data_IF_808752595671
#
_entry.id   IF_808752595671
#
_cell.length_a   1.000
_cell.length_b   1.000
_cell.length_c   1.000
_cell.angle_alpha   90.00
_cell.angle_beta   90.00
_cell.angle_gamma   90.00
#
_symmetry.space_group_name_H-M   'P 1'
#
loop_
_entity.id
_entity.type
_entity.pdbx_description
1 polymer ?
#
# COMPACT_ATOMS: atom_id res chain seq x y z
N UNK A 1 -19.87 39.94 -2.71
CA UNK A 1 -20.04 39.02 -1.67
C UNK A 1 -20.04 37.23 -2.47
N UNK A 2 -20.34 37.10 -3.64
CA UNK A 2 -20.21 35.46 -4.14
C UNK A 2 -18.95 34.93 -4.59
N UNK A 3 -18.18 36.24 -4.80
CA UNK A 3 -16.70 35.81 -5.56
C UNK A 3 -15.85 35.38 -4.64
N UNK A 4 -15.94 35.86 -3.52
CA UNK A 4 -15.08 35.71 -2.47
C UNK A 4 -15.92 34.24 -1.68
N UNK A 5 -16.98 34.06 -1.85
CA UNK A 5 -17.35 32.56 -1.47
C UNK A 5 -16.82 31.54 -2.61
N UNK A 6 -16.92 31.98 -3.76
CA UNK A 6 -16.68 30.72 -4.71
C UNK A 6 -15.05 30.61 -4.72
N UNK A 7 -14.22 31.32 -4.53
CA UNK A 7 -12.79 31.62 -4.30
C UNK A 7 -12.28 30.42 -3.23
N UNK A 8 -13.23 30.43 -2.03
CA UNK A 8 -13.19 29.88 -0.84
C UNK A 8 -13.20 28.27 -1.20
N UNK A 9 -14.67 28.31 -1.82
CA UNK A 9 -15.47 26.46 -2.55
C UNK A 9 -14.45 26.22 -3.04
N UNK A 10 -13.63 26.75 -3.61
CA UNK A 10 -12.29 26.53 -4.57
C UNK A 10 -11.13 26.03 -4.19
N UNK A 11 -10.75 26.89 -3.25
CA UNK A 11 -9.65 26.50 -2.19
C UNK A 11 -9.38 25.48 -1.24
N UNK A 12 -10.61 25.61 -0.43
CA UNK A 12 -11.25 23.53 0.09
C UNK A 12 -11.06 22.54 -0.82
N UNK A 13 -11.83 22.73 -2.14
CA UNK A 13 -11.86 21.91 -2.96
C UNK A 13 -10.41 21.41 -3.44
N UNK A 14 -9.45 22.23 -3.23
CA UNK A 14 -7.97 21.97 -3.80
C UNK A 14 -7.39 21.23 -2.35
N UNK A 15 -7.34 21.94 -1.61
CA UNK A 15 -6.96 21.71 0.19
C UNK A 15 -7.68 19.95 -0.16
N UNK A 16 -8.80 19.36 0.11
CA UNK A 16 -9.16 18.21 0.42
C UNK A 16 -9.00 17.53 -1.11
N UNK A 17 -8.94 17.92 -2.02
CA UNK A 17 -8.07 17.17 -2.98
C UNK A 17 -6.44 16.77 -2.53
N UNK A 18 -5.83 18.08 -2.59
CA UNK A 18 -4.25 17.88 -1.81
C UNK A 18 -4.18 17.19 -0.87
N UNK A 19 -4.90 16.83 0.45
CA UNK A 19 -4.74 15.92 1.60
C UNK A 19 -5.11 14.43 0.82
N UNK A 20 -6.14 14.45 0.28
CA UNK A 20 -6.29 13.14 0.10
C UNK A 20 -5.28 12.63 -0.94
N UNK A 21 -4.50 12.71 -1.61
CA UNK A 21 -3.09 12.98 -2.23
C UNK A 21 -1.94 12.90 -1.19
N UNK A 22 -2.72 13.42 0.00
CA UNK A 22 -1.15 13.49 0.78
C UNK A 22 -1.29 12.23 2.05
N UNK A 23 -2.68 11.96 2.17
CA UNK A 23 -3.04 10.73 2.62
C UNK A 23 -2.17 9.76 2.39
N UNK A 24 -1.46 9.16 1.21
CA UNK A 24 -0.28 8.78 1.09
C UNK A 24 1.02 8.39 1.21
N UNK A 25 0.98 10.01 2.00
CA UNK A 25 2.76 10.09 2.51
C UNK A 25 2.90 10.86 3.53
N UNK A 26 2.82 10.00 4.29
CA UNK A 26 2.89 10.39 5.80
C UNK A 26 3.54 8.81 6.65
N UNK A 27 4.78 8.31 6.65
CA UNK A 27 5.94 9.19 7.54
C UNK A 27 6.70 8.09 7.25
N UNK A 28 7.60 8.68 6.08
CA UNK A 28 9.43 8.09 6.39
C UNK A 28 9.80 8.67 5.40
N UNK A 29 11.24 9.28 6.03
CA UNK A 29 12.12 10.21 5.43
C UNK A 29 12.06 10.18 3.93
N UNK A 30 11.61 10.78 2.79
CA UNK A 30 11.48 10.86 1.72
C UNK A 30 12.80 10.90 0.93
N UNK A 31 13.25 9.71 0.47
CA UNK A 31 14.03 9.20 -0.45
C UNK A 31 14.57 10.63 -1.97
N UNK A 32 16.03 11.23 -1.48
CA UNK A 32 15.77 12.60 -2.98
C UNK A 32 15.70 12.01 -3.85
N UNK A 33 15.57 10.66 -4.54
CA UNK A 33 15.13 10.10 -5.84
C UNK A 33 13.60 9.27 -5.31
N UNK A 34 13.20 9.62 -6.76
CA UNK A 34 12.07 8.76 -6.47
C UNK A 34 12.10 7.61 -6.44
N UNK A 35 11.06 6.70 -5.76
CA UNK A 35 11.07 5.10 -5.38
C UNK A 35 10.84 4.83 -6.62
N UNK A 36 11.33 3.63 -7.12
CA UNK A 36 11.27 2.67 -7.99
C UNK A 36 11.18 1.61 -7.38
N UNK A 37 10.27 0.77 -8.15
CA UNK A 37 10.06 -0.33 -7.58
C UNK A 37 10.51 -1.40 -8.09
N UNK A 38 11.12 -2.41 -6.83
CA UNK A 38 12.34 -3.17 -7.18
C UNK A 38 12.44 -4.67 -6.09
N UNK A 39 11.98 -5.67 -6.70
CA UNK A 39 11.93 -6.87 -6.12
C UNK A 39 13.26 -7.21 -5.02
N UNK A 40 14.31 -6.19 -5.45
CA UNK A 40 15.50 -6.59 -5.04
C UNK A 40 15.64 -6.18 -3.46
N UNK A 41 14.48 -5.11 -3.15
CA UNK A 41 14.04 -4.29 -2.04
C UNK A 41 13.39 -5.59 -1.18
N UNK A 42 13.21 -6.64 -1.41
CA UNK A 42 12.24 -7.50 -0.64
C UNK A 42 13.52 -8.56 0.03
N UNK A 43 13.74 -8.32 1.19
CA UNK A 43 14.79 -8.79 1.77
C UNK A 43 13.78 -10.28 2.72
N UNK A 44 12.43 -9.43 2.93
CA UNK A 44 11.73 -10.33 3.64
C UNK A 44 10.76 -11.27 2.53
N UNK A 45 10.49 -12.66 3.43
CA UNK A 45 9.29 -13.37 2.47
C UNK A 45 8.08 -13.30 3.14
N UNK A 46 7.28 -12.32 1.37
CA UNK A 46 5.95 -12.54 1.48
C UNK A 46 4.91 -13.31 1.27
N UNK A 47 4.48 -14.35 1.76
CA UNK A 47 3.28 -15.38 1.88
C UNK A 47 2.22 -14.80 2.25
N UNK A 48 0.76 -15.03 0.87
CA UNK A 48 -0.70 -15.52 1.41
C UNK A 48 -0.80 -16.55 2.07
N UNK A 49 -1.12 -16.24 3.02
CA UNK A 49 -1.76 -17.76 3.71
C UNK A 49 -2.96 -18.42 3.12
N UNK A 50 -3.27 -19.65 3.16
CA UNK A 50 -4.06 -20.32 2.62
C UNK A 50 -6.02 -19.64 3.34
N UNK A 51 -6.49 -19.36 2.52
CA UNK A 51 -7.72 -19.01 3.12
C UNK A 51 -8.63 -18.47 1.63
N UNK A 52 -10.16 -19.51 1.86
CA UNK A 52 -10.48 -19.11 0.02
C UNK A 52 -11.18 -17.59 0.32
N UNK A 53 -11.46 -16.91 -0.79
CA UNK A 53 -10.80 -16.86 -2.03
C UNK A 53 -9.38 -16.73 -2.01
N UNK A 54 -8.82 -16.79 -1.10
CA UNK A 54 -7.10 -16.30 -1.58
C UNK A 54 -6.61 -17.77 -1.48
N UNK A 55 -5.34 -18.02 -2.30
CA UNK A 55 -4.72 -18.95 -2.67
C UNK A 55 -3.11 -18.68 -1.89
N UNK A 56 -2.44 -19.85 -1.17
CA UNK A 56 -1.40 -19.31 -0.62
C UNK A 56 -0.15 -19.57 -2.08
N UNK A 57 0.83 -18.02 -1.90
CA UNK A 57 1.52 -17.82 -3.14
C UNK A 57 2.51 -16.84 -2.64
N UNK A 58 3.80 -17.05 -2.98
CA UNK A 58 4.84 -15.86 -2.48
C UNK A 58 4.77 -14.90 -3.62
N UNK A 59 4.84 -13.93 -2.76
CA UNK A 59 4.22 -12.43 -3.68
C UNK A 59 5.29 -12.11 -4.65
N UNK A 60 6.37 -12.41 -4.13
CA UNK A 60 7.97 -12.09 -4.84
C UNK A 60 8.13 -12.97 -6.00
N UNK A 61 7.71 -14.44 -6.17
CA UNK A 61 7.95 -15.18 -7.05
C UNK A 61 6.81 -14.71 -7.95
N UNK A 62 5.25 -14.45 -7.88
CA UNK A 62 4.53 -13.89 -8.50
C UNK A 62 5.15 -12.39 -8.93
N UNK A 63 6.04 -11.52 -8.47
CA UNK A 63 5.90 -10.13 -8.72
C UNK A 63 6.95 -10.24 -9.79
N UNK A 64 8.17 -11.50 -9.85
CA UNK A 64 8.87 -11.40 -10.91
C UNK A 64 8.73 -11.49 -12.25
N UNK A 65 7.01 -12.24 -12.16
CA UNK A 65 6.41 -12.90 -14.03
C UNK A 65 5.74 -11.17 -14.10
N UNK A 66 5.69 -10.47 -13.60
CA UNK A 66 5.12 -9.25 -13.65
C UNK A 66 5.65 -7.91 -14.54
N UNK A 67 5.46 -7.36 -15.39
CA UNK A 67 6.40 -6.30 -16.54
C UNK A 67 5.55 -4.91 -16.48
N UNK A 68 6.13 -3.85 -15.93
CA UNK A 68 6.08 -2.77 -15.75
C UNK A 68 5.49 -2.24 -17.12
N UNK A 69 4.99 -1.01 -16.68
CA UNK A 69 4.89 -0.12 -18.04
C UNK A 69 5.86 0.98 -17.89
N UNK A 70 6.68 0.93 -19.34
CA UNK A 70 7.45 2.56 -19.18
C UNK A 70 7.17 3.41 -18.75
N UNK A 71 6.07 3.83 -19.44
CA UNK A 71 5.09 5.00 -19.32
C UNK A 71 4.34 5.38 -17.67
N UNK A 72 4.46 4.44 -17.14
CA UNK A 72 3.84 4.38 -16.01
C UNK A 72 4.46 5.48 -14.73
N UNK A 73 4.05 6.19 -13.62
CA UNK A 73 5.22 6.65 -12.93
C UNK A 73 4.68 5.48 -11.80
N UNK A 74 5.76 5.46 -10.32
CA UNK A 74 5.88 4.66 -9.50
C UNK A 74 4.69 4.13 -8.73
N UNK A 75 3.56 4.97 -8.49
CA UNK A 75 2.24 4.69 -8.19
C UNK A 75 1.26 4.08 -8.83
N UNK A 76 1.68 4.05 -10.29
CA UNK A 76 1.08 3.24 -11.27
C UNK A 76 1.17 2.11 -11.70
N UNK A 77 2.24 1.83 -11.53
CA UNK A 77 3.17 1.02 -11.91
C UNK A 77 2.72 0.40 -10.47
N UNK A 78 3.15 0.08 -8.96
CA UNK A 78 2.26 -0.11 -7.89
C UNK A 78 0.68 -1.05 -7.82
N UNK A 79 -0.01 0.31 -8.46
CA UNK A 79 -1.51 -0.08 -8.95
C UNK A 79 -1.51 -1.18 -9.42
N UNK A 80 -1.01 -1.10 -10.79
CA UNK A 80 -0.95 -2.37 -11.73
C UNK A 80 0.03 -3.69 -11.10
N UNK A 81 0.89 -3.85 -10.38
CA UNK A 81 1.74 -4.97 -10.10
C UNK A 81 0.29 -5.33 -8.94
N UNK A 82 -0.59 -4.72 -7.63
CA UNK A 82 -1.32 -5.23 -7.00
C UNK A 82 -2.52 -5.80 -8.01
N UNK A 83 -2.81 -5.17 -8.86
CA UNK A 83 -4.44 -5.80 -10.00
C UNK A 83 -3.64 -6.88 -10.23
N UNK A 84 -1.88 -7.36 -10.61
CA UNK A 84 -1.63 -8.39 -11.24
C UNK A 84 -1.60 -9.71 -10.28
N UNK A 85 -1.20 -9.07 -8.66
CA UNK A 85 -0.95 -10.40 -7.61
C UNK A 85 -3.01 -10.25 -7.41
N UNK A 86 -2.95 -9.54 -7.12
CA UNK A 86 -4.47 -9.91 -6.76
C UNK A 86 -5.34 -10.80 -7.65
N UNK A 87 -5.46 -11.09 -8.98
CA UNK A 87 -6.01 -11.91 -9.82
C UNK A 87 -5.17 -13.41 -9.65
N UNK A 88 -4.29 -13.47 -9.31
CA UNK A 88 -3.33 -14.43 -9.03
C UNK A 88 -3.61 -15.42 -7.60
N UNK A 89 -3.59 -14.62 -6.68
CA UNK A 89 -3.81 -14.40 -4.88
C UNK A 89 -5.26 -15.13 -4.92
N UNK A 90 -5.65 -15.32 -5.86
CA UNK A 90 -7.46 -15.25 -5.87
C UNK A 90 -7.92 -16.43 -6.45
N UNK A 91 -8.78 -17.30 -6.11
CA UNK A 91 -9.40 -18.32 -7.14
C UNK A 91 -10.72 -18.96 -6.95
N UNK A 92 -11.66 -18.36 -7.74
CA UNK A 92 -11.57 -18.13 -9.02
C UNK A 92 -11.21 -16.33 -9.24
N UNK A 93 -10.40 -15.73 -10.31
CA UNK A 93 -9.43 -14.70 -9.66
C UNK A 93 -10.91 -13.52 -9.74
N UNK A 94 -11.99 -13.84 -10.46
CA UNK A 94 -13.22 -12.98 -10.25
C UNK A 94 -13.64 -12.69 -8.80
N UNK A 95 -13.76 -13.40 -8.16
CA UNK A 95 -13.92 -13.35 -6.36
C UNK A 95 -13.32 -11.89 -5.49
N UNK A 96 -12.38 -11.58 -6.69
CA UNK A 96 -11.63 -10.41 -5.98
C UNK A 96 -12.24 -9.35 -6.14
N UNK A 97 -13.32 -9.19 -6.78
CA UNK A 97 -14.13 -8.16 -7.01
C UNK A 97 -15.26 -7.82 -6.29
N UNK A 98 -15.56 -9.12 -5.27
CA UNK A 98 -16.28 -8.51 -3.90
C UNK A 98 -15.55 -8.31 -2.32
N UNK A 99 -14.24 -7.91 -2.64
CA UNK A 99 -13.46 -7.22 -1.56
C UNK A 99 -12.90 -5.84 -2.14
N UNK A 100 -12.48 -4.85 -1.03
CA UNK A 100 -12.68 -4.02 -0.97
C UNK A 100 -11.49 -3.49 -0.13
N UNK A 101 -10.64 -2.63 -0.11
CA UNK A 101 -9.43 -2.12 0.92
C UNK A 101 -9.98 -0.60 1.16
N UNK A 102 -9.79 -0.70 2.76
CA UNK A 102 -10.71 0.48 2.72
C UNK A 102 -9.58 0.88 4.30
N UNK A 103 -8.83 2.23 3.85
CA UNK A 103 -7.51 2.65 4.59
C UNK A 103 -7.78 3.34 5.94
N UNK A 104 -9.16 3.87 5.12
CA UNK A 104 -10.14 4.98 6.59
C UNK A 104 -11.44 4.31 6.51
N UNK A 105 -11.81 3.93 7.85
CA UNK A 105 -13.35 2.84 7.69
C UNK A 105 -14.34 3.80 7.43
N UNK A 106 -14.49 5.18 6.31
CA UNK A 106 -15.16 5.72 6.28
C UNK A 106 -16.25 5.30 5.30
N UNK A 107 -17.18 5.07 5.09
CA UNK A 107 -18.43 4.88 4.56
C UNK A 107 -18.49 5.45 2.80
N UNK A 108 -17.21 5.33 2.26
CA UNK A 108 -17.14 6.33 0.96
C UNK A 108 -17.12 4.53 -0.02
N UNK A 109 -17.85 3.95 -0.25
CA UNK A 109 -17.89 3.06 -1.30
C UNK A 109 -18.73 1.73 -1.09
N UNK A 110 -19.35 1.41 -2.08
CA UNK A 110 -20.36 0.30 -1.99
C UNK A 110 -20.26 -0.38 -0.87
N UNK A 111 -21.37 -0.12 0.46
CA UNK A 111 -21.57 -1.28 1.42
C UNK A 111 -21.43 -2.76 1.67
N UNK A 112 -21.75 -3.29 -0.29
CA UNK A 112 -22.08 -4.85 -0.24
C UNK A 112 -20.81 -5.38 -0.02
N UNK A 113 -19.42 -4.75 0.04
CA UNK A 113 -17.79 -5.19 -1.09
C UNK A 113 -17.45 -5.39 1.05
N UNK A 114 -17.10 -6.76 0.70
CA UNK A 114 -16.13 -7.73 2.09
C UNK A 114 -14.70 -6.31 2.26
N UNK A 115 -14.22 -6.16 3.13
CA UNK A 115 -13.20 -5.81 3.42
C UNK A 115 -11.78 -7.00 3.04
N UNK A 116 -11.08 -6.68 3.03
CA UNK A 116 -10.26 -7.50 2.11
C UNK A 116 -9.86 -8.29 3.59
N UNK A 117 -9.31 -9.49 3.90
CA UNK A 117 -8.89 -10.31 5.65
C UNK A 117 -7.83 -9.09 5.84
N UNK A 118 -7.75 -9.11 7.22
CA UNK A 118 -6.73 -8.34 7.56
C UNK A 118 -5.03 -8.98 7.14
N UNK A 119 -4.94 -9.69 7.76
CA UNK A 119 -4.11 -10.69 7.38
C UNK A 119 -3.36 -10.55 5.71
N UNK A 120 -4.16 -10.62 5.17
CA UNK A 120 -4.20 -10.67 3.60
C UNK A 120 -3.46 -8.86 3.26
N UNK A 121 -4.34 -7.83 3.84
CA UNK A 121 -4.34 -6.57 3.62
C UNK A 121 -2.43 -6.25 4.03
N UNK A 122 -2.46 -6.85 5.26
CA UNK A 122 -1.09 -6.13 6.01
C UNK A 122 0.18 -6.63 5.21
N UNK A 123 -0.02 -8.06 4.73
CA UNK A 123 0.92 -8.45 4.02
C UNK A 123 0.67 -7.61 2.66
N UNK A 124 0.18 -7.02 2.10
CA UNK A 124 -0.04 -6.61 0.68
C UNK A 124 0.76 -5.52 1.00
N UNK A 125 0.25 -4.84 2.49
CA UNK A 125 1.27 -3.36 2.57
C UNK A 125 2.65 -3.38 2.78
N UNK A 126 3.01 -4.35 3.58
CA UNK A 126 4.46 -4.74 3.89
C UNK A 126 5.11 -4.71 2.79
N UNK A 127 4.73 -5.79 1.59
CA UNK A 127 5.11 -5.87 0.30
C UNK A 127 5.75 -4.78 -0.86
N UNK A 128 4.05 -4.11 -0.34
CA UNK A 128 4.59 -2.96 -1.26
C UNK A 128 5.66 -1.91 -0.76
N UNK A 129 5.81 -1.74 0.70
CA UNK A 129 6.69 -0.50 1.58
C UNK A 129 8.25 -1.55 0.76
N UNK A 130 8.31 -2.63 1.68
CA UNK A 130 9.57 -3.56 0.75
C UNK A 130 9.89 -3.06 -0.72
N UNK A 131 8.85 -3.17 -1.40
CA UNK A 131 9.23 -3.37 -3.01
C UNK A 131 9.57 -1.77 -3.70
N UNK A 132 9.30 -0.83 -3.07
CA UNK A 132 9.42 1.21 -2.72
C UNK A 132 10.64 1.18 -2.01
N UNK A 133 11.24 0.30 -1.25
CA UNK A 133 12.52 0.28 -0.32
C UNK A 133 12.19 1.35 0.56
N UNK A 134 10.71 0.70 1.70
CA UNK A 134 10.68 1.76 2.80
C UNK A 134 10.47 0.57 3.91
N UNK A 135 10.65 -0.72 3.64
CA UNK A 135 10.41 -2.03 4.55
C UNK A 135 11.47 -1.99 5.64
N UNK A 136 13.02 -1.27 5.10
CA UNK A 136 13.85 -1.60 6.35
C UNK A 136 13.73 -0.51 7.89
N UNK A 137 13.43 -1.44 8.52
CA UNK A 137 13.53 -1.15 9.72
C UNK A 137 14.15 0.18 10.20
N UNK A 138 13.99 1.81 10.42
CA UNK A 138 15.27 2.54 11.20
C UNK A 138 15.52 1.86 12.30
N UNK A 139 16.45 1.31 12.59
CA UNK A 139 17.34 1.19 13.40
C UNK A 139 17.71 2.65 14.28
N UNK A 140 16.95 3.21 15.18
CA UNK A 140 17.13 3.78 15.75
C UNK A 140 17.47 3.55 17.16
N UNK A 141 18.67 3.66 18.02
CA UNK A 141 18.99 3.51 19.22
C UNK A 141 18.84 2.02 19.77
N UNK A 142 19.91 1.62 20.48
CA UNK A 142 20.32 0.95 21.86
C UNK A 142 20.31 1.59 22.58
N UNK A 143 19.21 1.68 23.65
CA UNK A 143 19.71 2.41 25.07
C UNK A 143 19.62 1.38 26.22
N UNK A 144 20.93 0.72 26.09
CA UNK A 144 20.80 -0.25 27.10
C UNK A 144 21.05 0.60 28.78
N UNK A 145 19.80 0.20 29.22
CA UNK A 145 20.01 0.26 30.63
C UNK A 145 20.12 -1.33 31.15
N UNK A 146 21.00 -1.62 31.36
CA UNK A 146 21.61 -2.00 32.49
C UNK A 146 21.31 -1.78 33.75
N UNK A 147 20.93 -1.85 34.89
CA UNK A 147 20.78 -1.32 35.83
C UNK A 147 20.94 -2.48 37.02
N UNK A 148 22.25 -3.26 37.26
CA UNK A 148 22.89 -3.72 38.22
C UNK A 148 22.19 -3.48 39.92
N UNK A 149 21.68 -5.16 39.95
CA UNK A 149 20.87 -4.94 41.63
C UNK A 149 22.39 -5.15 42.33
N UNK A 150 23.03 -4.15 43.26
CA UNK A 150 23.41 -4.32 44.47
C UNK A 150 23.58 -2.91 45.40
#
# INVERSE_FOLDING_TARGET
MFALRLQGDITCAKVSKMERNFNFTEIAAIPSTKPQLSTQNCVKKWWIEESPPFVKLDLAKVALKWQPRKKDNTYQQLTALYRFILQRITAPPQKIKEFAVRLNQGSGRDENLKNLPELVEQTLVGFGEDMMGYGHEDISSTSTNSCDTR
#
